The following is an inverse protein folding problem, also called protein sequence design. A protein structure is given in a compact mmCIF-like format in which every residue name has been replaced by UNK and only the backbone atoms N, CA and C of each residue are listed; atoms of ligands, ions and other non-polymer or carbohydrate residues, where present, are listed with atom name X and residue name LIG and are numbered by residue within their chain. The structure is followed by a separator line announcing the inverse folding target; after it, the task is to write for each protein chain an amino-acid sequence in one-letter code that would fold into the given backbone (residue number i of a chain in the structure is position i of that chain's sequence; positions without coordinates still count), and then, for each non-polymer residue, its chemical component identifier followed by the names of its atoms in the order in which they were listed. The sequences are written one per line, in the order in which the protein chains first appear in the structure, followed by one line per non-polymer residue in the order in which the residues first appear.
data_IF_775286755944
#
_entry.id   IF_775286755944
#
_cell.length_a   1.000
_cell.length_b   1.000
_cell.length_c   1.000
_cell.angle_alpha   90.00
_cell.angle_beta   90.00
_cell.angle_gamma   90.00
#
_symmetry.space_group_name_H-M   'P 1'
#
loop_
_entity.id
_entity.type
_entity.pdbx_description
1 polymer ?
#
# COMPACT_ATOMS: atom_id res chain seq x y z
N UNK A 1 -8.90 17.80 6.21
CA UNK A 1 -6.91 17.33 6.43
C UNK A 1 -6.94 16.11 6.60
N UNK A 2 -5.45 15.61 6.25
CA UNK A 2 -5.06 14.58 5.71
C UNK A 2 -4.34 14.18 7.19
N UNK A 3 -4.60 12.38 7.22
CA UNK A 3 -3.89 12.02 8.19
C UNK A 3 -2.50 11.25 7.68
N UNK A 4 -1.51 11.46 8.97
CA UNK A 4 -0.60 10.44 8.59
C UNK A 4 -0.25 9.64 9.89
N UNK A 5 0.34 8.35 8.93
CA UNK A 5 0.65 6.96 9.81
C UNK A 5 2.26 6.67 9.50
N UNK A 6 2.34 6.31 10.38
CA UNK A 6 3.80 5.72 10.34
C UNK A 6 3.85 4.50 10.35
N UNK A 7 4.03 2.85 9.44
CA UNK A 7 4.36 1.79 9.62
C UNK A 7 5.56 1.31 9.05
N UNK A 8 6.47 1.07 10.65
CA UNK A 8 7.59 1.08 10.16
C UNK A 8 8.39 2.07 9.77
N UNK A 9 9.11 1.94 8.39
CA UNK A 9 9.92 2.82 8.05
C UNK A 9 8.74 3.62 6.78
N UNK A 10 7.52 3.00 6.61
CA UNK A 10 6.47 3.22 5.27
C UNK A 10 5.53 4.44 5.91
N UNK A 11 5.43 5.94 5.04
CA UNK A 11 4.53 6.75 5.85
C UNK A 11 3.58 6.57 4.83
N UNK A 12 2.61 6.59 5.34
CA UNK A 12 0.93 6.55 4.86
C UNK A 12 0.27 7.76 5.31
N UNK A 13 -0.28 8.89 3.85
CA UNK A 13 -1.28 9.82 4.04
C UNK A 13 -2.47 9.23 3.79
N UNK A 14 -3.35 9.52 4.41
CA UNK A 14 -4.78 9.44 4.24
C UNK A 14 -5.30 10.44 3.37
N UNK A 15 -6.11 10.22 2.18
CA UNK A 15 -6.68 11.26 1.52
C UNK A 15 -8.18 11.30 1.73
N UNK A 16 -8.71 9.81 1.57
CA UNK A 16 -9.86 9.84 1.52
C UNK A 16 -10.38 8.48 2.69
N UNK A 17 -10.79 8.44 3.38
CA UNK A 17 -10.86 7.65 4.05
C UNK A 17 -12.68 6.76 4.23
N UNK A 18 -12.67 5.60 2.95
CA UNK A 18 -13.77 5.08 3.16
C UNK A 18 -14.00 4.14 3.67
N UNK A 19 -13.71 3.50 4.50
CA UNK A 19 -13.82 2.17 5.35
C UNK A 19 -15.07 2.33 6.37
N UNK A 20 -15.83 3.27 6.24
CA UNK A 20 -17.18 3.69 7.27
C UNK A 20 -17.95 3.36 6.23
N UNK A 21 -17.94 3.71 5.14
CA UNK A 21 -18.92 3.54 3.76
C UNK A 21 -19.02 2.43 3.30
N UNK A 22 -18.00 1.60 3.48
CA UNK A 22 -17.53 0.39 2.02
C UNK A 22 -16.97 1.52 0.95
N UNK A 23 -17.12 2.46 1.25
CA UNK A 23 -16.49 2.88 -0.17
C UNK A 23 -15.00 3.08 -0.51
N UNK A 24 -14.54 3.74 -1.51
CA UNK A 24 -12.94 3.81 -1.79
C UNK A 24 -12.07 4.75 -0.97
N UNK A 25 -10.90 4.10 -0.50
CA UNK A 25 -10.05 4.72 -0.27
C UNK A 25 -9.14 4.95 -0.93
N UNK A 26 -7.97 6.64 -0.49
CA UNK A 26 -7.01 6.73 -1.18
C UNK A 26 -6.07 7.21 -0.04
N UNK A 27 -4.78 6.37 -0.72
CA UNK A 27 -3.94 6.97 0.65
C UNK A 27 -2.43 7.06 0.04
N UNK A 28 -1.31 8.21 -0.10
CA UNK A 28 -0.23 8.28 -0.54
C UNK A 28 1.03 7.41 0.27
N UNK A 29 1.60 6.59 -0.35
CA UNK A 29 2.98 6.15 0.54
C UNK A 29 4.04 6.55 0.02
N UNK A 30 4.91 6.94 1.40
CA UNK A 30 6.49 7.33 1.10
C UNK A 30 7.54 6.11 1.30
N UNK A 31 7.90 5.41 0.72
CA UNK A 31 8.61 4.17 0.87
C UNK A 31 10.28 4.51 0.66
N UNK A 32 10.68 4.96 2.02
CA UNK A 32 12.47 5.41 1.65
C UNK A 32 13.11 3.91 0.90
N UNK A 33 14.51 4.57 0.45
CA UNK A 33 15.60 3.99 0.07
C UNK A 33 15.27 2.15 0.72
N UNK A 34 15.45 1.08 0.28
CA UNK A 34 16.15 0.04 1.06
C UNK A 34 14.65 -0.56 2.00
N UNK A 35 13.98 0.07 1.79
CA UNK A 35 12.35 -0.53 2.59
C UNK A 35 11.24 -1.16 1.38
N UNK A 36 10.82 -2.57 2.81
CA UNK A 36 10.39 -3.32 2.42
C UNK A 36 9.03 -3.41 2.75
N UNK A 37 7.75 -3.57 2.58
CA UNK A 37 6.96 -4.03 3.41
C UNK A 37 7.24 -5.43 3.52
N UNK A 38 6.31 -5.55 5.23
CA UNK A 38 6.47 -6.74 5.51
C UNK A 38 6.20 -8.52 4.37
N UNK A 39 6.21 -9.34 4.63
CA UNK A 39 5.74 -10.51 3.51
C UNK A 39 4.75 -10.64 3.04
N UNK A 40 5.08 -11.10 1.64
CA UNK A 40 3.67 -11.01 0.64
C UNK A 40 2.61 -11.71 1.30
N UNK A 41 1.11 -10.74 0.80
CA UNK A 41 -0.18 -10.77 1.62
C UNK A 41 -1.11 -10.80 1.02
N UNK A 42 -2.41 -11.02 1.37
CA UNK A 42 -3.91 -11.20 0.20
C UNK A 42 -4.62 -10.41 0.89
N UNK A 43 -5.04 -9.55 0.36
CA UNK A 43 -6.59 -9.16 0.96
C UNK A 43 -7.75 -9.56 0.12
N UNK A 44 -8.61 -10.72 0.43
CA UNK A 44 -9.84 -10.79 -0.32
C UNK A 44 -10.89 -10.81 -0.26
N UNK A 45 -11.29 -9.33 0.14
CA UNK A 45 -12.44 -8.47 0.33
C UNK A 45 -12.14 -7.00 -0.82
N UNK A 46 -11.03 -7.18 -0.95
CA UNK A 46 -9.84 -5.36 -1.60
C UNK A 46 -9.87 -5.79 -2.71
N UNK A 47 -10.15 -4.84 -3.76
CA UNK A 47 -8.98 -4.53 -4.82
C UNK A 47 -8.54 -3.22 -4.74
N UNK A 48 -7.39 -3.37 -5.37
CA UNK A 48 -6.06 -2.29 -4.63
C UNK A 48 -5.36 -2.01 -6.36
N UNK A 49 -4.98 -0.40 -6.49
CA UNK A 49 -4.33 0.38 -7.50
C UNK A 49 -3.43 1.08 -7.08
N UNK A 50 -2.18 0.91 -7.48
CA UNK A 50 -0.73 1.52 -7.16
C UNK A 50 -0.90 2.34 -8.40
N UNK A 51 -0.17 3.70 -8.18
CA UNK A 51 0.39 4.48 -9.22
C UNK A 51 1.31 5.34 -8.63
N UNK A 52 2.77 5.29 -9.36
CA UNK A 52 3.62 5.76 -9.18
C UNK A 52 3.90 7.15 -8.98
N UNK A 53 4.06 7.95 -8.15
CA UNK A 53 4.12 9.41 -8.53
C UNK A 53 6.09 9.62 -8.29
N UNK A 54 6.49 8.91 -7.85
CA UNK A 54 8.39 9.44 -7.72
C UNK A 54 8.83 8.26 -7.54
N UNK A 55 10.09 8.05 -7.84
CA UNK A 55 10.74 6.51 -7.40
C UNK A 55 10.41 5.51 -8.69
N UNK A 56 10.95 4.22 -8.60
CA UNK A 56 10.41 3.18 -8.46
C UNK A 56 10.37 2.06 -7.84
N UNK A 57 9.31 1.34 -8.00
CA UNK A 57 8.42 0.87 -6.91
C UNK A 57 8.34 -0.92 -7.67
N UNK A 58 8.92 -1.34 -7.44
CA UNK A 58 9.41 -2.61 -7.21
C UNK A 58 7.91 -3.50 -6.63
N UNK A 59 7.05 -3.96 -7.56
CA UNK A 59 5.60 -4.47 -7.38
C UNK A 59 5.32 -5.65 -7.59
N UNK A 60 4.75 -6.64 -7.25
CA UNK A 60 4.64 -7.92 -7.39
C UNK A 60 3.04 -8.68 -6.95
N UNK A 61 2.65 -9.21 -7.90
CA UNK A 61 1.08 -9.71 -7.71
C UNK A 61 0.92 -11.22 -8.55
N UNK A 62 0.65 -11.73 -7.46
CA UNK A 62 0.98 -13.06 -7.41
C UNK A 62 2.43 -13.66 -8.70
N UNK A 63 2.55 -14.25 -9.31
CA UNK A 63 3.60 -14.38 -10.07
C UNK A 63 4.53 -13.75 -10.86
N UNK A 64 3.65 -12.19 -11.35
CA UNK A 64 4.13 -11.28 -11.82
C UNK A 64 4.94 -9.96 -11.23
N UNK A 65 6.33 -9.84 -11.72
CA UNK A 65 7.16 -8.36 -10.74
C UNK A 65 7.42 -7.95 -12.07
N UNK A 66 6.99 -6.37 -11.17
CA UNK A 66 7.46 -4.81 -11.94
C UNK A 66 8.04 -3.86 -11.20
N UNK A 67 8.71 -3.22 -12.19
CA UNK A 67 9.55 -1.56 -11.52
C UNK A 67 8.55 -0.83 -12.77
N UNK A 68 7.96 -0.38 -11.60
CA UNK A 68 6.78 0.78 -11.82
C UNK A 68 7.51 2.06 -11.68
N UNK A 69 7.93 3.04 -13.05
CA UNK A 69 8.09 4.12 -12.73
C UNK A 69 6.94 5.41 -12.32
N UNK A 70 7.43 6.45 -12.45
CA UNK A 70 6.54 7.42 -12.43
C UNK A 70 5.61 7.15 -13.63
N UNK A 71 4.15 7.36 -13.60
CA UNK A 71 3.25 7.44 -14.34
C UNK A 71 2.95 6.06 -14.58
N UNK A 72 3.54 4.87 -13.92
CA UNK A 72 2.79 3.57 -14.46
C UNK A 72 2.38 3.02 -12.83
N UNK A 73 1.23 2.22 -13.57
CA UNK A 73 0.56 1.55 -12.37
C UNK A 73 -0.02 -0.17 -12.46
N UNK A 74 -0.46 -0.51 -11.31
CA UNK A 74 -0.66 -2.13 -11.59
C UNK A 74 -1.83 -2.17 -10.36
N UNK A 75 -2.87 -3.01 -11.20
CA UNK A 75 -4.05 -3.49 -10.04
C UNK A 75 -3.74 -4.98 -9.46
N UNK A 76 -4.62 -4.97 -8.27
CA UNK A 76 -4.14 -6.26 -7.15
C UNK A 76 -5.89 -6.84 -7.23
N UNK A 77 -5.88 -7.60 -8.06
CA UNK A 77 -7.36 -8.20 -7.80
C UNK A 77 -7.31 -8.84 -6.77
N UNK A 78 -8.88 -9.09 -5.89
CA UNK A 78 -9.49 -9.71 -4.72
C UNK A 78 -8.58 -11.21 -4.76
N UNK A 79 -8.26 -11.11 -3.13
CA UNK A 79 -7.52 -12.76 -3.58
C UNK A 79 -5.86 -12.59 -3.73
N UNK A 80 -5.54 -11.52 -4.67
CA UNK A 80 -3.98 -12.03 -5.13
C UNK A 80 -2.94 -11.61 -4.00
N UNK A 81 -1.77 -12.63 -4.19
CA UNK A 81 -0.76 -12.41 -3.32
C UNK A 81 -0.32 -11.04 -4.06
N UNK A 82 0.34 -9.66 -2.92
CA UNK A 82 0.92 -9.22 -3.71
C UNK A 82 2.29 -8.43 -2.63
N UNK A 83 3.05 -7.75 -2.87
CA UNK A 83 4.09 -7.21 -2.02
C UNK A 83 4.91 -6.24 -2.90
N UNK A 84 5.44 -5.43 -2.14
CA UNK A 84 6.43 -4.00 -2.84
C UNK A 84 7.42 -3.79 -2.15
N UNK A 85 8.30 -3.24 -2.57
CA UNK A 85 9.60 -2.47 -2.00
C UNK A 85 10.52 -1.62 -3.14
N UNK A 86 11.15 -1.00 -2.70
CA UNK A 86 11.89 -0.05 -2.81
C UNK A 86 13.50 -0.25 -2.97
N UNK A 87 13.73 -1.03 -4.22
CA UNK A 87 15.44 -1.26 -4.07
C UNK A 87 16.16 -0.55 -5.13
N UNK A 88 15.73 0.28 -4.74
CA UNK A 88 16.39 1.68 -5.00
C UNK A 88 17.15 2.59 -4.52
N UNK A 89 17.98 3.54 -4.64
CA UNK A 89 18.35 4.59 -4.15
C UNK A 89 17.21 5.81 -3.62
N UNK A 90 16.36 5.68 -3.82
CA UNK A 90 15.51 7.28 -3.63
C UNK A 90 14.24 6.95 -3.40
N UNK A 91 13.70 8.17 -2.82
CA UNK A 91 12.69 7.44 -1.86
C UNK A 91 11.33 7.14 -3.38
N UNK A 92 10.25 6.19 -2.97
CA UNK A 92 9.38 5.97 -4.05
C UNK A 92 7.84 6.87 -2.79
N UNK A 93 7.48 7.59 -3.85
CA UNK A 93 6.14 7.81 -3.61
C UNK A 93 4.83 7.78 -4.52
N UNK A 94 3.88 7.33 -4.15
CA UNK A 94 3.12 6.11 -5.03
C UNK A 94 1.36 6.64 -4.40
N UNK A 95 0.61 6.83 -5.24
CA UNK A 95 -0.83 6.21 -4.34
C UNK A 95 -1.76 5.86 -5.10
N UNK A 96 -2.13 4.98 -3.43
CA UNK A 96 -3.18 3.63 -3.52
C UNK A 96 -4.24 4.02 -3.01
N UNK A 97 -4.60 3.19 -4.14
CA UNK A 97 -6.41 3.03 -3.97
C UNK A 97 -7.00 1.85 -3.65
N UNK A 98 -7.76 1.74 -2.98
CA UNK A 98 -8.37 0.67 -2.46
C UNK A 98 -10.23 0.71 -2.61
N UNK A 99 -10.38 -0.59 -2.65
CA UNK A 99 -12.07 -0.36 -2.63
C UNK A 99 -12.28 -1.74 -2.51
N UNK A 100 -13.25 -2.10 -1.50
CA UNK A 100 -13.35 -1.10 -0.22
C UNK A 100 -12.55 -0.95 0.28
N UNK A 101 -11.89 0.09 0.87
CA UNK A 101 -11.50 0.80 2.06
C UNK A 101 -11.12 0.11 2.94
N UNK A 102 -9.69 -0.04 3.56
CA UNK A 102 -9.40 -0.92 4.61
C UNK A 102 -9.17 0.17 6.08
N UNK A 103 -9.10 1.02 5.93
CA UNK A 103 -9.46 2.44 6.82
C UNK A 103 -7.93 2.67 7.37
N UNK A 104 -7.71 3.65 7.24
CA UNK A 104 -6.66 4.30 8.53
C UNK A 104 -6.56 3.78 9.70
N UNK A 105 -7.78 3.29 10.34
CA UNK A 105 -7.77 2.63 11.75
C UNK A 105 -7.02 1.64 11.65
N UNK A 106 -7.06 0.59 10.68
CA UNK A 106 -5.85 -0.68 10.27
C UNK A 106 -4.52 -0.27 10.46
N UNK A 107 -3.97 1.01 9.28
CA UNK A 107 -2.50 1.16 9.62
C UNK A 107 -2.13 1.26 10.84
N UNK A 108 -2.93 1.87 11.82
CA UNK A 108 -2.49 2.66 12.75
C UNK A 108 -2.53 1.20 14.23
N UNK A 109 -3.42 0.19 13.82
CA UNK A 109 -3.21 -0.73 14.60
C UNK A 109 -1.81 -1.30 14.18
N UNK A 110 -1.40 -1.35 12.94
CA UNK A 110 0.17 -2.29 12.88
C UNK A 110 1.17 -1.64 13.26
N UNK A 111 1.32 -0.14 13.48
CA UNK A 111 1.88 0.71 13.64
C UNK A 111 2.27 0.29 15.26
N UNK A 112 1.03 0.03 16.25
CA UNK A 112 1.35 -0.19 17.42
C UNK A 112 1.00 -1.48 17.73
N UNK A 113 1.39 -2.70 17.13
CA UNK A 113 1.64 -3.78 16.65
C UNK A 113 0.09 -4.91 17.09
N UNK A 114 -1.23 -4.06 17.10
CA UNK A 114 -2.53 -4.92 17.53
C UNK A 114 -2.56 -5.24 15.56
N UNK A 115 -2.14 -4.95 14.89
CA UNK A 115 -2.65 -5.84 13.22
C UNK A 115 -1.25 -6.06 12.86
N UNK A 116 -1.16 -7.24 12.05
CA UNK A 116 -0.13 -7.83 11.11
C UNK A 116 -0.49 -7.01 10.11
N UNK A 117 0.29 -6.63 9.35
CA UNK A 117 0.43 -6.39 7.97
C UNK A 117 0.65 -7.60 7.18
N UNK A 118 0.35 -8.36 6.20
CA UNK A 118 -0.15 -9.36 5.82
C UNK A 118 -0.83 -10.61 6.06
N UNK A 119 -1.63 -10.26 7.20
CA UNK A 119 -2.20 -11.55 7.19
C UNK A 119 -3.74 -11.00 6.99
N UNK A 120 -4.30 -11.25 6.06
CA UNK A 120 -4.95 -10.91 5.65
C UNK A 120 -6.54 -11.68 5.94
N UNK A 121 -7.24 -11.15 6.08
CA UNK A 121 -8.27 -11.21 6.35
C UNK A 121 -8.95 -10.70 4.88
#
# INVERSE_FOLDING_TARGET
MSQVVKVGQIEIRYLVDGAQTGGLGVFEMKLPAGAHVPPPHSHTDNEECVYVLEGVLRYSVDDETRDLKPGDWMSTPRGSVHHFSNAGTETVRALVMLTPDIGVQFFRDCDRGLGVMGEEG
#
